data_IF_368636670559
#
_entry.id   IF_368636670559
#
_cell.length_a   1.000
_cell.length_b   1.000
_cell.length_c   1.000
_cell.angle_alpha   90.00
_cell.angle_beta   90.00
_cell.angle_gamma   90.00
#
_symmetry.space_group_name_H-M   'P 1'
#
loop_
_entity.id
_entity.type
_entity.pdbx_description
1 polymer ?
#
# COMPACT_ATOMS: atom_id res chain seq x y z
N UNK A 1 -25.89 1.80 9.62
CA UNK A 1 -24.65 2.21 10.05
C UNK A 1 -23.53 1.33 9.88
N UNK A 2 -22.36 2.59 9.00
CA UNK A 2 -21.36 1.99 9.00
C UNK A 2 -20.01 1.28 10.06
N UNK A 3 -19.86 -0.07 9.65
CA UNK A 3 -18.85 -0.60 10.69
C UNK A 3 -17.86 -0.29 9.93
N UNK A 4 -16.67 0.22 11.47
CA UNK A 4 -15.25 0.32 10.76
C UNK A 4 -14.02 -0.58 10.46
N UNK A 5 -13.74 -0.52 9.52
CA UNK A 5 -12.30 -1.21 9.47
C UNK A 5 -11.18 -0.24 9.41
N UNK A 6 -10.32 -0.93 9.79
CA UNK A 6 -8.98 -0.35 9.80
C UNK A 6 -7.92 -1.14 8.82
N UNK A 7 -7.43 -0.88 7.79
CA UNK A 7 -6.47 -0.74 7.01
C UNK A 7 -4.65 0.00 7.52
N UNK A 8 -3.79 -0.86 7.00
CA UNK A 8 -2.60 0.03 6.53
C UNK A 8 -1.75 -0.62 5.83
N UNK A 9 -0.78 0.15 4.68
CA UNK A 9 -0.15 0.09 4.17
C UNK A 9 1.23 0.74 3.97
N UNK A 10 1.80 0.47 2.62
CA UNK A 10 2.76 1.58 2.78
C UNK A 10 3.13 1.72 1.17
N UNK A 11 4.08 3.05 1.16
CA UNK A 11 4.85 3.95 -0.27
C UNK A 11 6.21 3.18 -0.01
N UNK A 12 6.80 2.28 -0.40
CA UNK A 12 8.05 2.11 0.11
C UNK A 12 9.14 2.41 -1.01
N UNK A 13 10.32 2.95 -0.64
CA UNK A 13 11.08 3.84 -1.18
C UNK A 13 12.33 2.63 -1.47
N UNK A 14 13.45 2.36 -2.45
CA UNK A 14 14.02 1.35 -2.06
C UNK A 14 15.73 2.55 -2.38
N UNK A 15 16.86 1.96 -2.63
CA UNK A 15 18.01 2.58 -2.45
C UNK A 15 18.70 3.48 -3.58
N UNK A 16 17.57 2.83 -4.50
CA UNK A 16 17.61 3.31 -6.20
C UNK A 16 17.03 4.72 -6.29
N UNK A 17 15.83 5.05 -4.98
CA UNK A 17 14.89 5.72 -5.04
C UNK A 17 13.80 5.65 -5.89
N UNK A 18 13.55 4.05 -6.25
CA UNK A 18 12.71 3.94 -6.88
C UNK A 18 11.25 3.38 -5.96
N UNK A 19 10.31 3.64 -6.31
CA UNK A 19 8.92 3.25 -5.75
C UNK A 19 8.23 1.80 -5.71
N UNK A 20 8.13 1.03 -4.85
CA UNK A 20 7.06 -0.06 -4.88
C UNK A 20 6.05 -0.19 -5.47
N UNK A 21 5.24 -0.46 -6.31
CA UNK A 21 4.37 -0.70 -7.01
C UNK A 21 3.38 -2.41 -7.20
N UNK A 22 2.30 -2.71 -7.07
CA UNK A 22 1.95 -4.01 -7.04
C UNK A 22 0.75 -3.83 -8.24
N UNK A 23 0.85 -5.26 -9.31
CA UNK A 23 -0.13 -5.01 -9.97
C UNK A 23 -1.35 -5.80 -9.67
N UNK A 24 -2.61 -6.14 -9.79
CA UNK A 24 -3.57 -6.71 -8.81
C UNK A 24 -5.12 -6.02 -9.37
N UNK A 25 -5.51 -7.50 -10.17
CA UNK A 25 -6.71 -6.99 -10.96
C UNK A 25 -6.98 -5.93 -11.64
N UNK A 26 -6.04 -6.08 -12.98
CA UNK A 26 -6.44 -5.15 -13.81
C UNK A 26 -5.79 -3.19 -13.80
N UNK A 27 -5.28 -3.30 -12.28
CA UNK A 27 -4.72 -1.97 -11.52
C UNK A 27 -3.32 -2.23 -11.28
N UNK A 28 -2.91 -1.13 -11.43
CA UNK A 28 -1.27 -1.02 -10.36
C UNK A 28 -1.62 -0.71 -8.95
N UNK A 29 -1.87 -0.68 -7.90
CA UNK A 29 -1.86 -0.29 -6.60
C UNK A 29 -0.42 -0.92 -5.59
N UNK A 30 -0.97 0.22 -4.37
CA UNK A 30 0.18 0.22 -3.19
C UNK A 30 -0.48 -0.87 -2.68
N UNK A 31 0.75 -1.82 -1.66
CA UNK A 31 0.76 -2.80 -1.31
C UNK A 31 -0.05 -2.06 0.67
N UNK A 32 -0.96 -3.09 0.86
CA UNK A 32 -1.86 -2.97 2.02
C UNK A 32 -2.70 -4.04 2.70
N UNK A 33 -3.19 -3.99 3.42
CA UNK A 33 -4.28 -5.20 4.72
C UNK A 33 -4.63 -4.76 5.59
N UNK A 34 -5.68 -5.27 5.91
CA UNK A 34 -6.37 -5.15 7.16
C UNK A 34 -5.55 -5.47 8.72
N UNK A 35 -5.89 -4.41 9.42
CA UNK A 35 -5.95 -4.69 10.94
C UNK A 35 -5.65 -6.23 11.89
N UNK A 36 -4.94 -6.51 11.92
CA UNK A 36 -5.12 -8.21 13.34
C UNK A 36 -5.05 -7.75 14.42
N UNK A 37 -5.91 -7.93 15.08
CA UNK A 37 -6.31 -7.91 16.42
C UNK A 37 -5.12 -8.07 16.77
N UNK A 38 -4.93 -6.77 18.53
CA UNK A 38 -3.75 -6.70 19.14
C UNK A 38 -2.69 -6.28 18.33
N UNK A 39 -2.56 -5.88 17.39
CA UNK A 39 -1.76 -5.59 16.36
C UNK A 39 -1.36 -3.55 16.38
N UNK A 40 -0.33 -2.95 16.64
CA UNK A 40 -0.63 -1.39 15.80
C UNK A 40 -0.71 -1.44 14.54
N UNK A 41 -1.16 -0.51 14.08
CA UNK A 41 -1.23 0.49 13.02
C UNK A 41 0.17 0.53 12.07
N UNK A 42 1.24 0.75 12.60
CA UNK A 42 2.46 0.76 12.04
C UNK A 42 2.89 -1.08 11.78
N UNK A 43 2.64 -1.88 13.03
CA UNK A 43 3.17 -2.87 12.82
C UNK A 43 2.34 -3.41 11.13
N UNK A 44 0.87 -3.24 11.31
CA UNK A 44 0.24 -3.84 10.29
C UNK A 44 1.32 -3.07 8.84
N UNK A 45 0.96 -2.44 9.19
CA UNK A 45 1.70 -1.31 7.59
C UNK A 45 2.46 -2.18 7.06
N UNK A 46 3.94 -2.48 8.03
CA UNK A 46 4.82 -3.62 7.62
C UNK A 46 4.14 -4.43 7.36
N UNK A 47 3.98 -5.84 8.34
CA UNK A 47 3.29 -6.57 7.91
C UNK A 47 3.23 -7.09 6.72
N UNK A 48 1.38 -5.66 6.37
CA UNK A 48 1.31 -6.32 4.75
C UNK A 48 2.05 -5.71 3.76
N UNK A 49 2.75 -5.28 4.06
CA UNK A 49 3.85 -4.94 3.10
C UNK A 49 4.37 -6.25 2.51
N UNK A 50 5.27 -6.86 3.57
CA UNK A 50 5.88 -7.94 3.68
C UNK A 50 5.60 -8.91 2.71
N UNK A 51 4.15 -9.17 3.64
CA UNK A 51 2.96 -10.74 2.97
C UNK A 51 2.71 -10.65 1.57
N UNK A 52 2.35 -9.25 1.01
CA UNK A 52 2.31 -9.00 -0.40
C UNK A 52 2.94 -9.08 -1.20
N UNK A 53 4.27 -8.44 -1.07
CA UNK A 53 5.31 -8.15 -1.65
C UNK A 53 6.88 -8.99 -1.21
N UNK A 54 6.91 -9.76 -0.40
CA UNK A 54 8.20 -10.67 -0.16
C UNK A 54 9.05 -9.52 0.19
N UNK A 55 8.81 -8.23 0.13
CA UNK A 55 9.97 -7.45 0.18
C UNK A 55 10.47 -7.08 1.73
N UNK A 56 11.61 -7.25 2.07
CA UNK A 56 11.93 -7.04 4.03
C UNK A 56 12.94 -5.90 3.99
N UNK A 57 13.41 -5.76 5.08
CA UNK A 57 13.97 -4.52 6.33
C UNK A 57 13.29 -3.82 6.13
N UNK A 58 12.27 -3.39 6.06
CA UNK A 58 11.45 -2.34 6.08
C UNK A 58 11.77 -1.17 7.35
N UNK A 59 12.17 0.16 7.17
CA UNK A 59 12.11 1.04 8.04
C UNK A 59 10.62 2.10 7.89
N UNK A 60 9.90 1.93 8.95
CA UNK A 60 9.11 2.82 8.94
C UNK A 60 9.57 4.57 8.85
N UNK A 61 9.08 5.23 8.06
CA UNK A 61 9.40 6.82 8.75
C UNK A 61 8.15 7.35 8.86
N UNK A 62 6.62 7.54 8.31
CA UNK A 62 5.85 8.61 9.14
C UNK A 62 4.90 8.50 8.11
N UNK A 63 3.62 8.47 8.90
CA UNK A 63 2.26 8.66 8.36
C UNK A 63 2.23 9.43 7.00
N UNK A 64 1.82 9.30 5.93
CA UNK A 64 1.42 10.12 4.51
C UNK A 64 0.27 10.57 4.50
N UNK A 65 -0.79 9.80 4.98
CA UNK A 65 -2.22 10.36 4.86
C UNK A 65 -3.12 8.78 4.81
N UNK A 66 -4.38 9.50 5.27
CA UNK A 66 -5.25 8.02 5.04
C UNK A 66 -6.19 8.14 4.18
N UNK A 67 -6.96 7.27 3.91
CA UNK A 67 -8.37 7.10 2.56
C UNK A 67 -9.11 6.56 2.77
N UNK A 68 -10.02 6.75 2.76
CA UNK A 68 -11.93 6.12 3.46
C UNK A 68 -12.29 5.30 1.86
N UNK A 69 -13.05 4.79 2.28
CA UNK A 69 -13.30 3.11 1.30
C UNK A 69 -14.58 2.75 1.80
N UNK A 70 -15.52 3.13 1.40
CA UNK A 70 -17.33 2.56 1.98
C UNK A 70 -17.65 1.44 0.55
N UNK A 71 -17.74 -0.03 1.03
CA UNK A 71 -18.44 -0.48 0.63
C UNK A 71 -19.42 -1.42 1.34
N UNK A 72 -19.53 -2.52 0.79
CA UNK A 72 -20.33 -3.68 1.02
C UNK A 72 -19.77 -4.59 1.56
N UNK A 73 -19.32 -5.23 2.35
CA UNK A 73 -18.50 -6.53 2.49
C UNK A 73 -19.13 -7.61 2.93
N UNK A 74 -19.08 -8.73 1.73
CA UNK A 74 -19.30 -9.76 1.45
C UNK A 74 -19.08 -10.61 2.77
N UNK A 75 -18.29 -10.73 3.58
CA UNK A 75 -18.11 -11.87 4.72
C UNK A 75 -18.74 -11.43 5.70
N UNK A 76 -18.83 -10.31 6.17
CA UNK A 76 -19.42 -9.88 7.26
C UNK A 76 -20.95 -9.43 7.09
N UNK A 77 -21.35 -9.57 5.40
CA UNK A 77 -22.74 -8.88 5.24
C UNK A 77 -22.98 -7.74 5.93
N UNK A 78 -22.39 -6.86 5.94
CA UNK A 78 -22.39 -5.82 6.71
C UNK A 78 -22.22 -4.67 5.41
N UNK A 79 -22.47 -3.14 5.56
CA UNK A 79 -21.89 -1.70 5.07
C UNK A 79 -20.72 -1.50 6.00
N UNK A 80 -19.45 -1.06 5.10
CA UNK A 80 -18.25 -1.04 5.96
C UNK A 80 -17.86 0.20 5.58
N UNK A 81 -16.77 1.19 6.76
CA UNK A 81 -15.68 2.09 6.24
C UNK A 81 -15.18 2.07 6.35
N UNK A 82 -13.70 1.76 5.39
CA UNK A 82 -12.20 1.22 5.40
C UNK A 82 -11.41 2.33 5.45
N UNK A 83 -11.02 2.65 6.74
CA UNK A 83 -9.44 4.12 6.90
C UNK A 83 -8.63 2.68 6.36
N UNK A 84 -7.68 3.42 5.50
CA UNK A 84 -6.62 2.55 5.67
C UNK A 84 -5.43 3.81 5.56
N UNK A 85 -4.58 3.08 6.49
CA UNK A 85 -2.91 4.29 7.38
C UNK A 85 -2.08 4.34 6.47
N UNK A 86 -1.03 5.36 5.30
CA UNK A 86 -0.62 5.22 4.34
C UNK A 86 1.33 5.56 5.04
N UNK A 87 1.75 4.76 5.09
CA UNK A 87 2.99 5.24 5.88
C UNK A 87 4.38 5.09 4.42
N UNK A 88 5.10 6.20 4.34
CA UNK A 88 6.15 6.02 4.02
C UNK A 88 7.33 5.20 4.54
N UNK A 89 8.21 4.41 3.99
CA UNK A 89 9.00 3.35 3.98
C UNK A 89 10.15 3.70 3.18
N UNK A 90 11.20 2.65 3.49
CA UNK A 90 12.56 2.74 3.27
C UNK A 90 13.08 1.67 3.36
N UNK A 91 13.53 0.62 2.44
CA UNK A 91 14.96 -0.59 2.66
C UNK A 91 15.89 -0.11 2.64
N UNK A 92 17.28 -0.92 3.22
CA UNK A 92 18.25 -0.59 2.84
C UNK A 92 18.79 -0.84 1.64
N UNK A 93 18.25 -1.95 0.91
CA UNK A 93 18.75 -3.02 -0.21
C UNK A 93 17.84 -2.95 -1.26
N UNK A 94 18.58 -3.55 -2.31
CA UNK A 94 17.54 -3.83 -3.54
C UNK A 94 17.07 -5.11 -3.69
N UNK A 95 16.26 -5.67 -3.61
CA UNK A 95 14.73 -6.42 -3.71
C UNK A 95 14.25 -6.63 -4.95
N UNK A 96 14.22 -7.73 -5.46
CA UNK A 96 12.93 -7.65 -6.80
C UNK A 96 11.53 -8.18 -5.91
N UNK A 97 11.53 -8.85 -4.69
CA UNK A 97 10.02 -9.59 -4.26
C UNK A 97 9.50 -10.14 -4.84
N UNK A 98 8.45 -10.62 -4.36
CA UNK A 98 7.87 -12.08 -4.83
C UNK A 98 5.82 -11.59 -5.05
N UNK A 99 4.84 -11.66 -6.21
CA UNK A 99 3.87 -11.54 -5.87
C UNK A 99 3.35 -12.61 -5.35
N UNK A 100 2.35 -12.36 -4.14
CA UNK A 100 1.19 -13.02 -3.63
C UNK A 100 0.24 -13.33 -3.99
N UNK A 101 0.21 -14.42 -5.46
CA UNK A 101 -0.90 -14.89 -5.97
C UNK A 101 -2.00 -15.01 -5.24
N UNK A 102 -2.13 -15.60 -3.80
CA UNK A 102 -2.93 -15.70 -3.20
C UNK A 102 -3.88 -14.73 -3.07
N UNK A 103 -3.28 -13.42 -3.06
CA UNK A 103 -3.84 -11.93 -3.18
C UNK A 103 -4.33 -11.57 -4.80
N UNK A 104 -3.94 -12.24 -5.65
CA UNK A 104 -4.44 -11.67 -6.31
C UNK A 104 -3.25 -10.72 -7.37
N UNK A 105 -1.82 -10.83 -6.83
CA UNK A 105 -1.07 -9.76 -7.01
C UNK A 105 -0.25 -10.54 -8.09
N UNK A 106 0.07 -10.27 -9.40
CA UNK A 106 0.42 -10.77 -10.46
C UNK A 106 1.85 -10.29 -10.65
N UNK A 107 2.19 -9.01 -10.47
CA UNK A 107 3.06 -8.04 -10.38
C UNK A 107 3.59 -7.53 -9.63
N UNK A 108 5.13 -7.05 -9.63
CA UNK A 108 5.58 -5.98 -8.13
C UNK A 108 6.43 -5.48 -9.62
N UNK A 109 6.76 -3.82 -9.22
CA UNK A 109 7.34 -2.84 -9.79
C UNK A 109 7.96 -1.86 -9.05
N UNK A 110 9.34 -1.65 -9.34
CA UNK A 110 10.32 -0.71 -8.65
C UNK A 110 10.13 0.72 -9.42
N UNK A 111 10.04 1.29 -9.29
CA UNK A 111 9.49 2.45 -10.53
C UNK A 111 9.66 3.76 -9.94
N UNK A 112 10.98 4.44 -10.58
CA UNK A 112 11.45 5.78 -10.33
C UNK A 112 10.43 7.06 -10.51
N UNK A 113 10.42 8.14 -10.01
CA UNK A 113 9.59 9.14 -9.88
C UNK A 113 9.21 9.32 -11.35
N UNK A 114 10.26 9.37 -12.03
CA UNK A 114 10.06 10.11 -13.61
C UNK A 114 9.32 9.35 -14.59
N UNK A 115 9.01 8.05 -13.99
CA UNK A 115 8.64 6.85 -14.84
C UNK A 115 7.80 6.59 -14.30
N UNK A 116 6.50 7.17 -13.33
CA UNK A 116 5.56 6.84 -12.36
C UNK A 116 3.76 7.33 -13.51
N UNK A 117 4.05 8.13 -14.69
CA UNK A 117 2.89 8.70 -15.39
C UNK A 117 2.26 7.30 -15.63
N UNK A 118 2.46 5.97 -16.49
CA UNK A 118 1.39 5.28 -16.57
C UNK A 118 1.07 4.20 -15.89
N UNK A 119 1.58 4.40 -14.67
CA UNK A 119 0.92 4.06 -13.35
C UNK A 119 -0.15 4.01 -12.41
N UNK A 120 -0.13 5.79 -12.92
CA UNK A 120 -0.84 6.97 -12.46
C UNK A 120 -2.21 6.79 -13.33
N UNK A 121 -1.78 6.65 -14.71
CA UNK A 121 -3.24 6.14 -15.58
C UNK A 121 -4.01 4.85 -15.75
N UNK A 122 -3.76 4.11 -14.55
CA UNK A 122 -3.85 2.88 -14.17
C UNK A 122 -3.86 2.28 -12.99
N UNK A 123 -4.28 3.34 -11.97
CA UNK A 123 -4.62 3.06 -10.87
C UNK A 123 -6.16 3.70 -10.16
N UNK A 124 -6.37 3.21 -9.04
CA UNK A 124 -7.39 4.59 -8.12
C UNK A 124 -7.06 5.41 -7.84
N UNK A 125 -8.32 6.11 -7.83
CA UNK A 125 -8.60 7.68 -7.65
C UNK A 125 -7.79 7.83 -5.97
N UNK A 126 -8.31 7.32 -5.16
CA UNK A 126 -7.37 7.21 -3.99
C UNK A 126 -6.30 7.08 -3.58
N UNK A 127 -5.66 5.95 -4.81
CA UNK A 127 -4.17 5.74 -4.91
C UNK A 127 -3.53 7.45 -5.57
N UNK A 128 -3.94 7.29 -6.43
CA UNK A 128 -3.50 8.98 -7.24
C UNK A 128 -3.06 9.92 -5.85
N UNK A 129 -4.41 10.09 -5.30
CA UNK A 129 -4.13 10.98 -3.80
C UNK A 129 -3.18 10.33 -3.23
N UNK A 130 -3.17 9.41 -2.83
CA UNK A 130 -1.87 9.35 -1.27
C UNK A 130 -0.56 8.97 -2.36
N UNK A 131 0.13 9.07 -3.66
CA UNK A 131 0.94 9.16 -4.78
C UNK A 131 1.29 10.87 -4.32
N UNK A 132 0.22 11.73 -4.30
CA UNK A 132 0.15 13.16 -4.51
C UNK A 132 0.85 13.59 -2.94
N UNK A 133 0.28 13.13 -2.16
CA UNK A 133 0.11 13.71 -0.97
C UNK A 133 1.97 13.11 -0.78
N UNK A 134 2.13 11.87 -0.88
CA UNK A 134 3.79 11.25 -0.52
C UNK A 134 5.01 12.24 -1.51
N UNK A 135 4.41 12.46 -2.75
CA UNK A 135 5.79 13.17 -3.80
C UNK A 135 5.56 14.45 -3.41
N UNK A 136 4.59 15.72 -2.83
CA UNK A 136 4.85 16.66 -1.84
C UNK A 136 5.23 16.78 -0.31
N UNK A 137 5.12 15.33 0.24
CA UNK A 137 5.70 15.37 1.96
C UNK A 137 7.26 15.46 1.58
N UNK A 138 7.93 16.15 2.79
CA UNK A 138 9.32 16.36 2.48
C UNK A 138 10.05 14.71 3.95
N UNK A 139 10.41 14.06 3.34
CA UNK A 139 11.02 13.18 3.77
C UNK A 139 12.79 12.40 3.20
#
# INVERSE_FOLDING_TARGET
MLTPIIAAGGIVMNPNQEILWIFRRGFWDLPKGKLDPNETIEACAIREVMEETGISHLILEKLITTTTHQYHDKYLNKEVEKTTYWYAMTTDRLQDGKPQSEEDIEAIAWVKKTDMAPYLEKTYDTIKEVMEAYLTSKH
#
